data_IF_614355859276
#
_entry.id   IF_614355859276
#
_cell.length_a   1.000
_cell.length_b   1.000
_cell.length_c   1.000
_cell.angle_alpha   90.00
_cell.angle_beta   90.00
_cell.angle_gamma   90.00
#
_symmetry.space_group_name_H-M   'P 1'
#
loop_
_entity.id
_entity.type
_entity.pdbx_description
1 polymer ?
#
# COMPACT_ATOMS: atom_id res chain seq x y z
N UNK A 1 8.75 -2.14 27.86
CA UNK A 1 8.31 -2.09 26.32
C UNK A 1 7.97 -0.91 25.71
N UNK A 2 9.02 -0.23 25.21
CA UNK A 2 8.63 1.14 24.10
C UNK A 2 7.77 0.24 22.84
N UNK A 3 6.30 1.16 22.96
CA UNK A 3 5.92 1.35 21.95
C UNK A 3 5.99 2.28 20.79
N UNK A 4 7.17 1.73 19.75
CA UNK A 4 7.12 2.58 18.88
C UNK A 4 5.94 2.82 18.16
N UNK A 5 5.47 4.19 18.35
CA UNK A 5 3.73 4.89 17.47
C UNK A 5 4.40 5.45 16.70
N UNK A 6 4.33 4.49 15.26
CA UNK A 6 4.30 5.24 14.20
C UNK A 6 3.56 6.26 13.60
N UNK A 7 2.79 6.92 14.24
CA UNK A 7 2.30 8.35 14.06
C UNK A 7 3.60 9.25 14.63
N UNK A 8 3.91 9.27 15.21
CA UNK A 8 4.59 10.70 16.17
C UNK A 8 5.89 10.83 15.32
N UNK A 9 6.12 9.77 14.08
CA UNK A 9 7.93 10.26 13.72
C UNK A 9 7.27 10.95 12.14
N UNK A 10 6.14 11.04 12.22
CA UNK A 10 5.67 10.94 10.29
C UNK A 10 4.95 11.97 10.33
N UNK A 11 5.03 12.95 9.39
CA UNK A 11 3.86 14.45 9.07
C UNK A 11 2.99 13.41 7.92
N UNK A 12 1.78 13.42 8.05
CA UNK A 12 0.79 12.84 7.30
C UNK A 12 0.29 14.04 6.13
N UNK A 13 -0.14 13.42 4.86
CA UNK A 13 0.04 14.32 3.75
C UNK A 13 -1.69 13.29 3.36
N UNK A 14 -2.83 14.62 3.48
CA UNK A 14 -3.93 13.72 2.76
C UNK A 14 -4.18 13.93 0.87
N UNK A 15 -4.31 13.06 0.06
CA UNK A 15 -4.47 12.73 -1.40
C UNK A 15 -5.61 12.33 -1.94
N UNK A 16 -6.49 12.89 -2.54
CA UNK A 16 -7.58 12.15 -2.97
C UNK A 16 -6.72 11.27 -4.34
N UNK A 17 -7.33 10.20 -4.95
CA UNK A 17 -6.31 8.96 -5.51
C UNK A 17 -7.38 8.09 -6.30
N UNK A 18 -7.46 7.74 -7.35
CA UNK A 18 -8.46 6.18 -7.85
C UNK A 18 -7.78 5.42 -7.40
N UNK A 19 -8.36 4.31 -6.50
CA UNK A 19 -7.91 3.10 -5.81
C UNK A 19 -8.56 1.81 -6.92
N UNK A 20 -7.67 0.78 -6.68
CA UNK A 20 -8.58 -0.48 -7.40
C UNK A 20 -7.56 -1.09 -6.41
N UNK A 21 -8.50 -2.81 -6.17
CA UNK A 21 -7.58 -4.16 -5.64
C UNK A 21 -7.02 -4.61 -6.71
N UNK A 22 -6.14 -5.45 -6.57
CA UNK A 22 -6.20 -6.69 -7.07
C UNK A 22 -5.98 -8.00 -5.94
N UNK A 23 -5.45 -9.07 -6.35
CA UNK A 23 -5.40 -10.66 -5.59
C UNK A 23 -4.70 -11.31 -6.11
N UNK A 24 -3.66 -11.78 -5.58
CA UNK A 24 -2.93 -13.23 -6.19
C UNK A 24 -3.55 -14.36 -5.68
N UNK A 25 -4.15 -14.80 -6.41
CA UNK A 25 -4.28 -16.11 -6.95
C UNK A 25 -3.86 -17.21 -7.01
N UNK A 26 -3.56 -18.54 -6.74
CA UNK A 26 -2.56 -19.86 -6.86
C UNK A 26 -2.59 -19.78 -8.41
N UNK A 27 -3.71 -19.93 -8.87
CA UNK A 27 -3.19 -19.97 -10.39
C UNK A 27 -2.75 -19.21 -11.35
N UNK A 28 -1.64 -18.48 -10.93
CA UNK A 28 -0.69 -17.51 -11.21
C UNK A 28 0.88 -17.78 -10.69
N UNK A 29 0.41 -18.67 -9.68
CA UNK A 29 2.10 -18.89 -8.95
C UNK A 29 2.31 -20.51 -8.74
N UNK A 30 3.27 -21.16 -9.47
CA UNK A 30 3.65 -21.81 -8.96
C UNK A 30 4.68 -21.83 -7.76
N UNK A 31 4.01 -22.84 -6.82
CA UNK A 31 4.85 -23.43 -5.77
C UNK A 31 6.45 -22.57 -5.22
N UNK A 32 6.10 -21.52 -3.68
CA UNK A 32 6.41 -21.64 -2.66
C UNK A 32 6.76 -19.88 -1.85
N UNK A 33 5.84 -20.22 -1.15
CA UNK A 33 5.61 -19.19 -0.37
C UNK A 33 6.47 -18.66 1.01
N UNK A 34 6.56 -17.37 1.31
CA UNK A 34 7.23 -17.17 2.32
C UNK A 34 9.12 -17.06 2.23
N UNK A 35 9.22 -15.58 2.07
CA UNK A 35 10.26 -14.90 2.99
C UNK A 35 10.36 -13.70 2.01
N UNK A 36 10.08 -12.37 2.25
CA UNK A 36 10.63 -10.77 1.36
C UNK A 36 12.07 -10.70 1.49
N UNK A 37 12.84 -10.45 0.68
CA UNK A 37 14.59 -10.17 1.28
C UNK A 37 14.91 -9.46 2.56
N UNK A 38 13.92 -8.85 3.24
CA UNK A 38 14.09 -8.01 4.46
C UNK A 38 13.43 -8.50 6.13
N UNK A 39 13.28 -10.04 5.89
CA UNK A 39 13.10 -11.40 6.75
C UNK A 39 12.04 -11.10 7.54
N UNK A 40 10.59 -9.98 7.08
CA UNK A 40 9.17 -10.42 7.30
C UNK A 40 8.95 -11.90 6.79
N UNK A 41 8.19 -12.23 7.42
CA UNK A 41 7.00 -13.47 7.55
C UNK A 41 6.42 -12.75 6.84
N UNK A 42 5.83 -13.19 5.60
CA UNK A 42 4.61 -13.10 4.68
C UNK A 42 3.36 -13.45 5.70
N UNK A 43 2.97 -12.69 6.48
CA UNK A 43 1.69 -12.87 7.43
C UNK A 43 0.81 -12.51 6.42
N UNK A 44 -0.66 -13.27 6.68
CA UNK A 44 -2.11 -13.15 6.03
C UNK A 44 -2.25 -11.86 6.77
N UNK A 45 -2.21 -10.91 5.66
CA UNK A 45 -2.77 -9.19 6.14
C UNK A 45 -1.53 -8.33 6.12
N UNK A 46 -0.54 -8.66 4.70
CA UNK A 46 0.14 -8.00 4.52
C UNK A 46 -0.95 -6.34 3.74
N UNK A 47 -0.77 -5.56 4.50
CA UNK A 47 -1.28 -3.77 3.87
C UNK A 47 -0.75 -3.45 2.88
N UNK A 48 -0.40 -3.90 1.46
CA UNK A 48 0.53 -2.84 0.55
C UNK A 48 -0.17 -2.46 -0.44
N UNK A 49 0.26 -1.28 -1.39
CA UNK A 49 -0.04 -0.84 -2.58
C UNK A 49 0.95 -1.06 -3.74
N UNK A 50 0.59 -0.93 -4.71
CA UNK A 50 1.49 -0.08 -5.80
C UNK A 50 1.17 1.42 -6.61
N UNK A 51 1.55 2.10 -6.85
CA UNK A 51 1.20 3.85 -6.91
C UNK A 51 1.67 4.15 -8.15
N UNK A 52 0.88 4.95 -8.76
CA UNK A 52 1.41 5.41 -10.19
C UNK A 52 2.52 6.44 -10.24
N UNK A 53 3.19 6.66 -11.76
CA UNK A 53 4.90 7.30 -11.64
C UNK A 53 4.67 8.61 -11.39
N UNK A 54 3.97 9.39 -11.37
CA UNK A 54 3.37 10.66 -10.52
C UNK A 54 3.07 10.64 -8.93
N UNK A 55 2.31 10.02 -8.67
CA UNK A 55 2.25 9.68 -7.10
C UNK A 55 3.81 9.49 -6.44
N UNK A 56 4.47 8.53 -6.89
CA UNK A 56 6.11 8.01 -6.60
C UNK A 56 6.71 9.16 -6.88
N UNK A 57 6.62 10.35 -7.66
CA UNK A 57 7.12 11.83 -7.49
C UNK A 57 7.00 12.70 -6.61
N UNK A 58 5.40 12.35 -6.40
CA UNK A 58 4.79 13.24 -5.05
C UNK A 58 5.54 13.00 -3.48
N UNK A 59 6.35 11.87 -3.63
CA UNK A 59 6.94 11.37 -2.04
C UNK A 59 6.31 10.01 -2.00
N UNK A 60 5.70 9.16 -2.34
CA UNK A 60 5.12 8.22 -2.23
C UNK A 60 6.33 6.81 -2.75
N UNK A 61 7.26 7.19 -2.20
CA UNK A 61 8.05 6.54 -2.17
C UNK A 61 8.57 4.95 -1.83
N UNK A 62 8.81 3.77 -2.30
CA UNK A 62 9.14 2.76 -1.40
C UNK A 62 9.13 2.67 0.54
N UNK A 63 8.27 1.74 0.73
CA UNK A 63 8.21 1.72 1.79
C UNK A 63 7.42 2.94 2.77
N UNK A 64 7.21 3.62 1.88
CA UNK A 64 5.97 5.18 2.72
C UNK A 64 4.73 4.27 3.44
N UNK A 65 4.50 4.53 4.27
CA UNK A 65 2.82 4.52 5.05
C UNK A 65 1.95 5.42 4.59
N UNK A 66 1.18 4.43 4.18
CA UNK A 66 -0.43 5.23 3.80
C UNK A 66 -1.52 4.34 4.51
N UNK A 67 -2.40 5.59 4.69
CA UNK A 67 -3.64 5.16 5.37
C UNK A 67 -4.63 5.57 4.66
N UNK A 68 -5.46 4.52 4.17
CA UNK A 68 -7.02 5.06 3.34
C UNK A 68 -8.36 4.75 3.85
N UNK A 69 -8.46 6.04 3.46
CA UNK A 69 -9.75 6.43 4.37
C UNK A 69 -11.11 5.25 4.38
N UNK A 70 -11.69 4.61 5.23
CA UNK A 70 -12.48 3.36 5.42
C UNK A 70 -12.12 2.07 5.17
N UNK A 71 -10.69 1.96 5.09
CA UNK A 71 -9.42 0.82 5.33
C UNK A 71 -8.88 0.77 6.64
N UNK A 72 -8.53 -0.22 7.34
CA UNK A 72 -8.15 -0.44 8.53
C UNK A 72 -7.06 -0.46 8.55
N UNK A 73 -5.94 0.00 9.38
CA UNK A 73 -4.51 -0.28 9.03
C UNK A 73 -3.20 0.48 8.33
N UNK A 74 -2.34 0.12 8.33
CA UNK A 74 -0.95 1.06 7.66
C UNK A 74 -0.62 0.36 6.66
N UNK A 75 -0.80 0.93 4.99
CA UNK A 75 -0.51 0.31 4.15
C UNK A 75 1.02 0.82 3.47
N UNK A 76 1.77 -0.17 3.21
CA UNK A 76 3.11 0.43 2.63
C UNK A 76 3.54 0.45 1.17
N UNK A 77 3.99 1.44 0.40
CA UNK A 77 4.15 1.06 -0.95
C UNK A 77 5.42 0.47 -1.18
N UNK A 78 4.86 -0.72 -1.98
CA UNK A 78 5.59 -1.72 -2.42
C UNK A 78 5.77 -2.12 -4.25
N UNK A 79 5.39 -1.52 -4.95
CA UNK A 79 5.24 -1.36 -5.80
C UNK A 79 4.75 0.09 -6.73
N UNK A 80 5.59 -0.14 -7.94
CA UNK A 80 5.33 1.00 -9.20
C UNK A 80 4.52 0.46 -10.06
N UNK A 81 3.23 1.30 -10.64
CA UNK A 81 2.61 1.43 -11.90
C UNK A 81 2.87 1.95 -13.09
N UNK A 82 2.95 0.77 -14.11
CA UNK A 82 3.08 1.36 -15.62
C UNK A 82 2.95 3.09 -15.33
N UNK A 83 3.31 3.63 -16.36
CA UNK A 83 3.95 4.80 -16.77
C UNK A 83 2.02 5.87 -17.29
N UNK A 84 1.43 4.78 -17.96
CA UNK A 84 0.14 5.20 -18.03
C UNK A 84 -1.25 5.87 -17.56
N UNK A 85 -0.99 4.92 -16.05
CA UNK A 85 -1.90 5.42 -14.96
C UNK A 85 -1.20 6.64 -13.83
N UNK A 86 -1.98 7.32 -13.88
CA UNK A 86 -2.09 9.13 -13.00
C UNK A 86 -3.06 8.95 -11.99
N UNK A 87 -2.46 9.23 -10.82
CA UNK A 87 -2.83 9.56 -9.88
C UNK A 87 -4.16 7.91 -9.00
N UNK A 88 -3.37 7.35 -9.29
CA UNK A 88 -3.83 5.87 -8.91
C UNK A 88 -3.13 4.91 -8.00
N UNK A 89 -3.55 4.41 -7.20
CA UNK A 89 -3.27 3.25 -6.15
C UNK A 89 -3.89 1.69 -6.82
N UNK A 90 -3.21 0.81 -6.20
CA UNK A 90 -3.47 -0.45 -6.43
C UNK A 90 -3.55 -1.61 -5.29
N UNK A 91 -4.68 -1.72 -4.66
CA UNK A 91 -4.48 -2.20 -3.24
C UNK A 91 -4.56 -3.50 -3.00
N UNK A 92 -3.10 -4.39 -2.88
CA UNK A 92 -3.53 -5.91 -2.93
C UNK A 92 -4.20 -6.33 -1.48
N UNK A 93 -5.25 -6.53 -1.74
CA UNK A 93 -6.51 -7.66 -0.94
C UNK A 93 -5.73 -9.35 -0.47
N UNK A 94 -4.70 -9.40 -0.80
CA UNK A 94 -4.49 -10.68 -0.43
C UNK A 94 -5.02 -12.12 -1.62
N UNK A 95 -5.22 -13.21 -0.94
CA UNK A 95 -5.87 -14.20 -1.91
C UNK A 95 -7.46 -13.87 -1.40
N UNK A 96 -7.94 -12.94 -1.05
CA UNK A 96 -9.61 -12.56 -1.06
C UNK A 96 -10.67 -11.85 -2.30
N UNK A 97 -10.65 -12.71 -3.25
CA UNK A 97 -11.06 -12.72 -4.25
C UNK A 97 -12.35 -11.87 -4.14
N UNK A 98 -12.97 -12.41 -3.71
CA UNK A 98 -14.71 -11.31 -2.81
C UNK A 98 -14.37 -9.71 -2.74
N UNK A 99 -13.62 -9.87 -1.99
CA UNK A 99 -12.94 -8.48 -1.19
C UNK A 99 -12.24 -7.75 -2.49
N UNK A 100 -11.57 -8.35 -3.36
CA UNK A 100 -11.22 -7.69 -4.23
C UNK A 100 -12.30 -6.82 -5.01
N UNK A 101 -13.12 -7.80 -5.79
CA UNK A 101 -14.28 -7.75 -6.45
C UNK A 101 -15.17 -6.83 -5.81
N UNK A 102 -15.50 -6.67 -4.54
CA UNK A 102 -16.65 -6.10 -4.29
C UNK A 102 -15.52 -4.63 -4.25
N UNK A 103 -14.68 -4.11 -3.85
CA UNK A 103 -13.60 -3.11 -3.93
C UNK A 103 -14.27 -2.56 -5.56
N UNK A 104 -13.63 -2.67 -6.72
CA UNK A 104 -13.96 -2.07 -7.72
C UNK A 104 -13.33 -0.74 -7.70
N UNK A 105 -13.24 -0.03 -8.68
CA UNK A 105 -12.59 0.77 -8.61
C UNK A 105 -13.28 2.02 -8.46
N UNK A 106 -12.92 2.97 -7.31
CA UNK A 106 -13.18 4.32 -6.65
C UNK A 106 -12.28 5.13 -6.05
N UNK A 107 -12.75 6.28 -6.01
CA UNK A 107 -11.85 7.37 -5.86
C UNK A 107 -11.79 7.39 -3.80
N UNK A 108 -10.64 7.18 -3.48
CA UNK A 108 -10.52 7.16 -1.82
C UNK A 108 -9.57 8.63 -1.81
N UNK A 109 -9.59 8.91 -0.07
CA UNK A 109 -8.75 9.69 0.31
C UNK A 109 -7.72 8.64 0.96
N UNK A 110 -6.60 8.99 0.42
CA UNK A 110 -5.28 8.56 1.85
C UNK A 110 -4.50 9.65 2.02
N UNK A 111 -3.89 9.20 3.39
CA UNK A 111 -3.00 10.05 3.84
C UNK A 111 -1.95 9.23 4.19
N UNK A 112 -0.79 9.90 3.29
CA UNK A 112 0.82 9.23 3.53
C UNK A 112 1.65 9.90 4.14
N UNK A 113 2.61 9.00 4.74
CA UNK A 113 3.39 9.61 5.55
C UNK A 113 5.47 10.13 5.29
N UNK A 114 5.58 11.47 5.16
CA UNK A 114 6.47 11.59 5.48
C UNK A 114 7.48 12.06 6.57
N UNK A 115 8.35 11.18 6.28
CA UNK A 115 9.40 10.99 7.81
C UNK A 115 9.74 12.46 8.14
N UNK A 116 9.91 12.88 9.69
CA UNK A 116 10.01 13.98 10.02
C UNK A 116 11.51 13.79 9.77
N UNK A 117 12.10 14.92 9.36
CA UNK A 117 13.62 14.71 9.23
C UNK A 117 14.03 15.64 10.66
N UNK A 118 14.43 15.06 11.86
CA UNK A 118 14.82 15.35 12.92
C UNK A 118 16.13 17.23 12.54
N UNK A 119 16.28 18.00 13.35
CA UNK A 119 16.36 19.07 12.83
C UNK A 119 18.16 19.07 13.40
#
# INVERSE_FOLDING_TARGET
MVSYDVQEDYVWHDLNVTATAYNSVASQTNSKPRITAFGDSLKPGLKVIAVSGDLYAKGLKYNTPVKIKGLEGVYYVKDRMPSRWKNKIDIYMGVDVKAAKAWGRRTVTIAYGELKKDE
#
